data_IF_687250562678
#
_entry.id   IF_687250562678
#
_cell.length_a   1.000
_cell.length_b   1.000
_cell.length_c   1.000
_cell.angle_alpha   90.00
_cell.angle_beta   90.00
_cell.angle_gamma   90.00
#
_symmetry.space_group_name_H-M   'P 1'
#
loop_
_entity.id
_entity.type
_entity.pdbx_description
1 polymer ?
#
# COMPACT_ATOMS: atom_id res chain seq x y z
N UNK A 1 18.40 -6.61 37.05
CA UNK A 1 18.75 -6.16 35.70
C UNK A 1 18.30 -5.61 34.67
N UNK A 2 16.80 -5.48 34.96
CA UNK A 2 16.16 -4.80 33.56
C UNK A 2 15.52 -3.37 34.09
N UNK A 3 15.50 -2.40 35.00
CA UNK A 3 15.48 -1.32 35.11
C UNK A 3 16.39 -0.15 35.16
N UNK A 4 17.12 -0.72 35.13
CA UNK A 4 18.54 0.02 35.48
C UNK A 4 18.89 0.39 33.70
N UNK A 5 18.67 -0.23 32.75
CA UNK A 5 19.25 -0.50 31.71
C UNK A 5 17.88 0.62 30.55
N UNK A 6 16.84 0.74 31.00
CA UNK A 6 15.74 1.85 30.96
C UNK A 6 16.48 2.94 31.41
N UNK A 7 16.32 3.15 32.84
CA UNK A 7 17.01 4.48 33.24
C UNK A 7 18.17 5.37 32.65
N UNK A 8 18.86 4.36 32.14
CA UNK A 8 20.04 5.03 31.23
C UNK A 8 20.23 5.39 29.82
N UNK A 9 18.89 4.95 29.05
CA UNK A 9 18.46 5.23 27.81
C UNK A 9 17.33 6.35 27.63
N UNK A 10 17.03 6.88 28.73
CA UNK A 10 16.26 8.58 28.80
C UNK A 10 17.08 9.36 28.92
N UNK A 11 18.29 8.78 30.32
CA UNK A 11 19.32 9.56 30.52
C UNK A 11 20.55 10.14 29.30
N UNK A 12 20.51 9.47 28.50
CA UNK A 12 20.93 9.61 27.35
C UNK A 12 19.82 10.30 26.24
N UNK A 13 18.76 10.08 25.94
CA UNK A 13 17.92 10.67 25.15
C UNK A 13 17.82 12.37 26.02
N UNK A 14 17.73 12.59 27.13
CA UNK A 14 17.65 13.80 27.64
C UNK A 14 18.79 14.69 27.38
N UNK A 15 20.11 14.05 27.43
CA UNK A 15 21.45 15.10 27.03
C UNK A 15 21.24 15.27 25.39
N UNK A 16 20.96 14.43 24.87
CA UNK A 16 20.72 15.15 22.98
C UNK A 16 20.02 16.33 22.59
N UNK A 17 18.89 16.77 23.62
CA UNK A 17 18.34 18.00 24.13
C UNK A 17 18.30 19.38 24.30
N UNK A 18 20.06 19.30 24.48
CA UNK A 18 20.42 20.78 25.22
C UNK A 18 21.60 21.09 24.16
N UNK A 19 21.48 21.00 23.19
CA UNK A 19 22.70 21.16 21.91
C UNK A 19 22.33 22.69 21.76
N UNK A 20 22.54 23.90 21.63
CA UNK A 20 21.86 25.03 21.09
C UNK A 20 22.31 25.05 19.83
N UNK A 21 20.80 25.36 18.57
CA UNK A 21 21.57 25.67 17.42
C UNK A 21 22.15 26.59 17.14
N UNK A 22 23.08 26.77 16.77
CA UNK A 22 23.87 28.19 16.15
C UNK A 22 23.71 28.46 14.74
N UNK A 23 22.78 29.18 14.51
CA UNK A 23 22.19 29.53 13.79
C UNK A 23 23.06 30.68 12.34
N UNK A 24 22.34 31.23 11.31
CA UNK A 24 23.24 32.19 10.29
C UNK A 24 23.41 33.15 11.08
N UNK A 25 24.66 33.83 10.91
CA UNK A 25 24.60 35.41 11.40
C UNK A 25 24.92 36.17 10.12
N UNK A 26 24.31 37.19 10.69
CA UNK A 26 23.70 38.34 9.12
C UNK A 26 25.05 39.21 9.23
N UNK A 27 25.43 39.82 7.94
CA UNK A 27 26.24 41.47 8.51
C UNK A 27 25.67 42.36 8.64
N UNK A 28 26.56 43.07 9.80
CA UNK A 28 26.25 44.00 10.74
C UNK A 28 27.05 45.00 10.68
N UNK A 29 27.42 46.34 10.93
CA UNK A 29 28.52 47.18 10.99
C UNK A 29 28.69 47.85 12.04
N UNK A 30 30.39 48.50 12.27
CA UNK A 30 30.99 49.46 13.28
C UNK A 30 31.18 49.07 14.24
N UNK A 31 31.92 48.92 14.97
CA UNK A 31 32.74 49.84 16.11
C UNK A 31 32.50 50.02 17.63
N UNK A 32 33.39 49.41 18.61
CA UNK A 32 33.87 50.33 19.33
C UNK A 32 35.22 49.58 19.95
N UNK A 33 36.29 50.56 21.02
CA UNK A 33 37.27 50.23 20.85
C UNK A 33 38.19 50.11 22.09
N UNK A 34 38.97 49.06 22.74
CA UNK A 34 39.46 49.26 24.02
C UNK A 34 40.25 48.17 24.30
N UNK A 35 41.41 47.44 24.83
CA UNK A 35 42.71 48.34 24.22
C UNK A 35 44.30 47.52 24.94
N UNK A 36 44.82 46.81 23.79
CA UNK A 36 45.92 45.80 24.15
C UNK A 36 46.88 46.53 23.09
N UNK A 37 47.80 46.64 23.58
CA UNK A 37 49.65 47.76 22.52
C UNK A 37 49.36 46.26 21.54
N UNK A 38 48.97 46.63 20.85
CA UNK A 38 49.89 45.69 19.58
C UNK A 38 51.23 46.18 19.39
N UNK A 39 52.20 45.22 19.56
CA UNK A 39 53.62 45.38 18.80
C UNK A 39 53.10 45.89 17.65
N UNK A 40 53.97 46.68 16.96
CA UNK A 40 54.33 46.62 15.63
C UNK A 40 55.34 46.32 15.01
N UNK A 41 54.80 45.01 14.45
CA UNK A 41 56.13 44.21 13.99
C UNK A 41 57.04 45.28 12.83
N UNK A 42 58.62 44.81 13.48
CA UNK A 42 59.45 45.49 12.84
C UNK A 42 59.65 45.50 11.22
N UNK A 43 59.59 46.05 10.57
CA UNK A 43 59.63 46.35 9.27
C UNK A 43 60.33 46.31 8.21
N UNK A 44 61.82 45.85 8.75
CA UNK A 44 62.69 45.17 8.49
C UNK A 44 62.87 43.28 8.14
N UNK A 45 61.58 42.42 8.78
CA UNK A 45 61.93 41.27 8.96
C UNK A 45 60.83 41.31 7.73
N UNK A 46 60.11 41.53 7.36
CA UNK A 46 59.34 40.99 6.04
C UNK A 46 60.00 41.16 4.68
N UNK A 47 60.81 41.52 4.64
CA UNK A 47 61.77 40.94 3.22
C UNK A 47 62.33 39.33 3.63
N UNK A 48 62.55 39.17 4.21
CA UNK A 48 63.51 38.16 4.75
C UNK A 48 62.59 36.82 4.23
N UNK A 49 61.65 36.78 5.53
CA UNK A 49 60.72 35.58 5.49
C UNK A 49 59.82 35.13 4.15
N UNK A 50 59.60 36.26 3.82
CA UNK A 50 58.49 36.37 2.40
C UNK A 50 58.89 35.63 1.29
N UNK A 51 60.57 35.51 1.25
CA UNK A 51 60.90 34.97 -0.28
C UNK A 51 60.28 33.25 0.32
N UNK A 52 60.95 33.02 1.73
CA UNK A 52 61.06 31.46 2.45
C UNK A 52 59.39 30.99 2.02
N UNK A 53 58.96 31.77 2.62
CA UNK A 53 57.46 31.57 2.82
C UNK A 53 56.82 31.32 1.46
N UNK A 54 57.43 32.23 0.10
CA UNK A 54 56.67 32.23 -1.12
C UNK A 54 57.63 30.91 -1.60
N UNK A 55 58.83 30.14 -1.41
CA UNK A 55 59.58 29.08 -1.68
C UNK A 55 58.55 27.79 -1.09
N UNK A 56 58.34 27.89 -0.36
CA UNK A 56 57.34 26.81 0.86
C UNK A 56 56.33 26.99 -0.38
N UNK A 57 55.47 27.87 -0.57
CA UNK A 57 53.98 27.61 -1.15
C UNK A 57 54.57 26.71 -2.43
N UNK A 58 55.49 27.64 -3.00
CA UNK A 58 55.81 26.87 -5.00
C UNK A 58 56.03 25.31 -4.38
N UNK A 59 57.00 24.91 -3.13
CA UNK A 59 57.29 23.88 -3.07
C UNK A 59 56.11 22.78 -2.83
N UNK A 60 54.99 23.48 -1.91
CA UNK A 60 53.70 22.61 -1.53
C UNK A 60 52.73 22.94 -3.01
N UNK A 61 52.63 24.08 -3.74
CA UNK A 61 51.86 24.11 -5.40
C UNK A 61 52.75 23.11 -6.13
N UNK A 62 54.21 22.49 -6.64
CA UNK A 62 54.93 21.50 -7.04
C UNK A 62 54.10 20.28 -6.39
N UNK A 63 54.43 19.83 -5.78
CA UNK A 63 54.02 18.86 -4.89
C UNK A 63 52.41 18.31 -4.94
N UNK A 64 51.61 19.16 -4.72
CA UNK A 64 50.18 19.23 -4.97
C UNK A 64 49.63 18.97 -6.93
N UNK A 65 50.39 19.87 -7.54
CA UNK A 65 50.45 19.91 -8.81
C UNK A 65 50.26 18.29 -9.70
N UNK A 66 51.11 17.31 -9.15
CA UNK A 66 51.25 15.77 -9.54
C UNK A 66 50.08 14.99 -8.96
N UNK A 67 49.65 15.40 -7.74
CA UNK A 67 48.25 14.74 -7.49
C UNK A 67 47.49 15.05 -8.00
N UNK A 68 47.11 16.51 -8.49
CA UNK A 68 45.92 17.34 -9.09
C UNK A 68 46.06 17.01 -10.71
N UNK A 69 46.77 16.42 -10.98
CA UNK A 69 47.12 15.90 -12.62
C UNK A 69 46.74 14.06 -12.52
N UNK A 70 47.39 13.66 -11.59
CA UNK A 70 46.77 11.98 -11.14
C UNK A 70 45.11 11.99 -11.19
N UNK A 71 44.34 13.44 -10.48
CA UNK A 71 43.13 12.92 -10.33
C UNK A 71 42.57 13.13 -11.30
N UNK A 72 43.02 14.17 -12.37
CA UNK A 72 42.05 14.52 -13.14
C UNK A 72 42.70 14.25 -14.39
N UNK A 73 43.40 13.17 -14.86
CA UNK A 73 43.64 12.07 -15.34
C UNK A 73 42.49 10.90 -14.93
N UNK A 74 42.55 10.82 -13.56
CA UNK A 74 41.56 9.48 -13.87
C UNK A 74 39.92 10.10 -13.74
N UNK A 75 39.67 11.23 -13.00
CA UNK A 75 38.08 12.12 -13.29
C UNK A 75 38.27 11.81 -14.99
N UNK A 76 38.97 12.20 -16.06
CA UNK A 76 39.32 11.78 -17.23
C UNK A 76 38.84 10.22 -17.96
N UNK A 77 39.60 9.75 -17.16
CA UNK A 77 39.51 8.12 -17.34
C UNK A 77 37.79 7.37 -17.38
N UNK A 78 37.24 8.04 -15.90
CA UNK A 78 35.90 7.82 -16.00
C UNK A 78 35.17 8.80 -16.70
N UNK A 79 35.04 10.09 -17.62
CA UNK A 79 34.63 10.41 -18.18
C UNK A 79 33.82 9.80 -19.28
N UNK A 80 32.10 9.25 -19.51
CA UNK A 80 31.38 9.38 -20.59
C UNK A 80 31.03 9.85 -21.57
N UNK A 81 31.21 10.97 -21.40
CA UNK A 81 30.38 12.25 -22.15
C UNK A 81 31.54 13.06 -23.33
N UNK A 82 32.64 11.84 -23.87
CA UNK A 82 33.80 12.85 -24.75
C UNK A 82 33.26 12.30 -25.67
N UNK A 83 32.49 13.54 -26.73
CA UNK A 83 32.21 13.40 -28.33
C UNK A 83 33.29 12.41 -28.98
N UNK A 84 34.54 12.68 -29.08
CA UNK A 84 35.12 11.63 -30.17
C UNK A 84 35.21 10.51 -29.26
N UNK A 85 35.25 10.13 -28.48
CA UNK A 85 34.80 8.75 -28.29
C UNK A 85 33.83 7.80 -28.65
N UNK A 86 32.75 8.95 -27.87
CA UNK A 86 31.43 8.64 -28.58
C UNK A 86 31.13 8.61 -30.15
N UNK A 87 32.05 9.32 -30.89
CA UNK A 87 31.62 9.32 -32.21
C UNK A 87 32.81 8.06 -32.84
N UNK A 88 33.77 7.54 -32.26
CA UNK A 88 34.61 6.78 -33.30
C UNK A 88 33.54 5.20 -32.10
N UNK A 89 33.10 5.25 -31.14
CA UNK A 89 32.18 3.86 -31.33
C UNK A 89 31.19 3.95 -32.02
N UNK A 90 30.69 5.23 -32.34
CA UNK A 90 29.54 4.97 -33.54
C UNK A 90 29.93 4.64 -34.43
N UNK A 91 31.00 5.20 -35.15
CA UNK A 91 31.58 4.78 -36.23
C UNK A 91 32.13 3.24 -36.68
N UNK A 92 32.67 2.42 -35.47
CA UNK A 92 32.87 1.42 -35.06
C UNK A 92 31.50 0.33 -35.05
N UNK A 93 30.38 0.97 -34.30
CA UNK A 93 29.29 0.11 -34.36
C UNK A 93 28.82 0.24 -36.21
N UNK A 94 28.61 1.33 -36.70
CA UNK A 94 28.82 1.57 -37.88
C UNK A 94 28.85 0.64 -38.86
N UNK A 95 30.22 0.31 -38.73
CA UNK A 95 31.33 -0.24 -39.51
C UNK A 95 30.82 -2.29 -39.58
N UNK A 96 30.45 -2.41 -38.30
CA UNK A 96 30.27 -3.87 -37.25
C UNK A 96 28.84 -4.30 -38.03
N UNK A 97 27.58 -3.01 -38.18
CA UNK A 97 26.66 -3.26 -38.56
C UNK A 97 26.58 -3.57 -40.08
N UNK A 98 27.61 -2.89 -40.88
CA UNK A 98 27.53 -2.69 -42.16
C UNK A 98 27.99 -4.50 -42.57
N UNK A 99 29.09 -5.08 -41.73
CA UNK A 99 29.31 -6.87 -41.52
C UNK A 99 28.04 -7.51 -41.44
N UNK A 100 26.98 -6.97 -40.44
CA UNK A 100 26.13 -7.82 -40.45
C UNK A 100 26.58 -8.26 -39.02
N UNK A 101 27.49 -7.65 -37.78
CA UNK A 101 27.85 -8.52 -36.82
C UNK A 101 27.01 -7.47 -35.61
N UNK A 102 25.65 -8.02 -35.28
CA UNK A 102 24.79 -7.40 -34.40
C UNK A 102 25.78 -7.22 -33.08
N UNK A 103 26.70 -6.04 -33.09
CA UNK A 103 27.52 -5.41 -31.60
C UNK A 103 26.28 -4.77 -30.56
N UNK A 104 24.91 -5.06 -30.54
CA UNK A 104 23.81 -4.64 -29.58
C UNK A 104 23.96 -5.81 -28.18
N UNK A 105 24.64 -5.44 -27.16
CA UNK A 105 24.75 -6.44 -26.17
C UNK A 105 23.19 -6.71 -25.84
N UNK A 106 22.65 -7.85 -25.98
CA UNK A 106 21.78 -8.36 -26.15
C UNK A 106 21.61 -8.99 -24.64
N UNK A 107 20.72 -7.80 -23.71
CA UNK A 107 20.24 -8.15 -22.35
C UNK A 107 20.41 -9.61 -22.16
N UNK A 108 20.68 -9.99 -20.93
CA UNK A 108 20.60 -11.81 -20.89
C UNK A 108 19.15 -12.01 -20.69
N UNK A 109 18.07 -12.56 -21.44
CA UNK A 109 16.95 -12.93 -21.27
C UNK A 109 16.82 -13.32 -19.94
N UNK A 110 15.60 -12.99 -19.06
CA UNK A 110 15.69 -12.54 -17.96
C UNK A 110 15.16 -14.34 -17.38
N UNK A 111 16.10 -14.85 -16.57
CA UNK A 111 15.76 -16.02 -16.53
C UNK A 111 14.31 -16.27 -15.91
N UNK A 112 13.49 -16.93 -16.21
CA UNK A 112 12.19 -17.06 -16.19
C UNK A 112 12.14 -18.74 -15.06
N UNK A 113 12.03 -17.84 -13.67
CA UNK A 113 11.92 -19.16 -12.74
C UNK A 113 10.64 -18.84 -12.55
N UNK A 114 10.05 -20.53 -12.33
CA UNK A 114 8.77 -20.12 -12.39
C UNK A 114 7.91 -19.84 -11.20
N UNK A 115 8.40 -19.57 -9.95
CA UNK A 115 7.99 -18.75 -8.81
C UNK A 115 7.87 -16.93 -9.06
N UNK A 116 9.12 -16.82 -9.35
CA UNK A 116 9.22 -14.85 -9.24
C UNK A 116 10.10 -14.96 -10.94
N UNK A 117 9.20 -13.43 -11.57
CA UNK A 117 9.58 -13.59 -12.73
C UNK A 117 9.89 -11.83 -12.50
N UNK A 118 10.29 -10.84 -12.91
CA UNK A 118 10.57 -9.57 -12.61
C UNK A 118 9.46 -9.16 -13.49
N UNK A 119 8.82 -9.55 -14.62
CA UNK A 119 7.83 -9.25 -15.72
C UNK A 119 6.35 -9.40 -15.09
N UNK A 120 6.11 -10.04 -13.94
CA UNK A 120 4.83 -10.14 -13.06
C UNK A 120 3.96 -9.33 -13.54
N UNK A 121 2.96 -9.51 -13.48
CA UNK A 121 1.78 -8.70 -13.50
C UNK A 121 0.98 -8.40 -12.36
N UNK A 122 0.81 -7.29 -11.92
CA UNK A 122 0.14 -6.51 -10.85
C UNK A 122 -0.42 -7.32 -10.50
N UNK A 123 -1.87 -7.76 -11.20
CA UNK A 123 -3.01 -8.62 -10.81
C UNK A 123 -2.37 -10.43 -10.17
N UNK A 124 -1.35 -10.82 -10.99
CA UNK A 124 -0.64 -11.80 -10.60
C UNK A 124 -0.14 -11.85 -9.52
N UNK A 125 0.36 -10.97 -8.47
CA UNK A 125 0.99 -10.37 -8.04
C UNK A 125 0.07 -10.58 -6.65
N UNK A 126 -0.65 -9.83 -7.03
CA UNK A 126 -1.43 -9.74 -5.93
C UNK A 126 -2.73 -10.98 -5.84
N UNK A 127 -3.05 -11.50 -6.63
CA UNK A 127 -3.57 -13.37 -6.04
C UNK A 127 -2.55 -14.23 -6.17
N UNK A 128 -1.33 -14.24 -6.00
CA UNK A 128 -0.02 -15.05 -5.93
C UNK A 128 -0.26 -14.56 -3.91
N UNK A 129 -0.36 -13.27 -3.66
CA UNK A 129 0.16 -12.64 -2.36
C UNK A 129 -1.47 -12.93 -1.68
N UNK A 130 -2.69 -13.05 -2.75
CA UNK A 130 -3.71 -13.74 -1.24
C UNK A 130 -3.51 -15.40 -0.70
N UNK A 131 -2.82 -16.04 -1.68
CA UNK A 131 -2.75 -17.56 -1.38
C UNK A 131 -1.55 -17.70 -0.47
N UNK A 132 -0.52 -16.60 -0.80
CA UNK A 132 0.68 -16.95 0.09
C UNK A 132 1.07 -15.63 0.80
N UNK A 133 0.55 -15.60 2.19
CA UNK A 133 1.08 -14.25 2.53
C UNK A 133 2.74 -13.87 2.61
N UNK A 134 2.94 -12.62 2.54
CA UNK A 134 4.05 -12.21 2.42
C UNK A 134 4.58 -12.28 1.08
N UNK A 135 4.07 -12.32 0.11
CA UNK A 135 4.63 -12.46 -1.52
C UNK A 135 4.26 -11.78 -2.28
N UNK A 136 3.74 -10.74 -1.45
CA UNK A 136 3.91 -8.83 -2.44
C UNK A 136 5.22 -8.71 -2.14
N UNK A 137 5.30 -8.58 -0.32
CA UNK A 137 6.16 -8.02 0.00
C UNK A 137 7.63 -8.56 -0.13
N UNK A 138 7.94 -9.99 -0.52
CA UNK A 138 8.97 -10.65 -1.38
C UNK A 138 9.30 -10.11 -2.38
N UNK A 139 8.22 -9.85 -2.98
CA UNK A 139 8.82 -9.29 -4.55
C UNK A 139 8.71 -8.36 -4.82
N UNK A 140 8.40 -7.17 -3.81
CA UNK A 140 8.68 -5.65 -4.04
C UNK A 140 9.63 -5.38 -2.86
N UNK A 141 10.48 -6.33 -3.08
CA UNK A 141 11.49 -6.29 -1.80
C UNK A 141 11.80 -5.66 -0.93
N UNK A 142 10.29 -5.65 -0.06
CA UNK A 142 9.89 -4.89 1.41
C UNK A 142 10.03 -5.92 2.58
N UNK A 143 10.91 -6.84 2.65
CA UNK A 143 11.30 -8.10 3.58
C UNK A 143 11.20 -7.33 5.02
N UNK A 144 11.84 -6.18 5.13
CA UNK A 144 11.55 -5.46 6.63
C UNK A 144 10.04 -5.51 7.21
N UNK A 145 9.04 -5.63 6.02
CA UNK A 145 6.94 -5.66 6.43
C UNK A 145 7.11 -6.84 7.15
N UNK A 146 7.57 -8.20 6.84
CA UNK A 146 7.47 -9.45 7.26
C UNK A 146 7.24 -9.75 8.42
N UNK A 147 8.40 -9.66 9.42
CA UNK A 147 8.17 -9.34 10.67
C UNK A 147 6.83 -9.28 11.56
N UNK A 148 6.56 -7.94 10.33
CA UNK A 148 5.00 -7.20 11.03
C UNK A 148 4.28 -7.81 10.72
N UNK A 149 3.83 -8.23 9.24
CA UNK A 149 2.49 -9.51 8.58
C UNK A 149 2.68 -10.53 9.83
N UNK A 150 4.03 -11.58 9.76
CA UNK A 150 3.86 -12.23 10.73
C UNK A 150 3.24 -12.25 12.07
N UNK A 151 3.79 -11.45 12.45
CA UNK A 151 4.15 -11.01 13.82
C UNK A 151 1.85 -10.94 14.00
N UNK A 152 2.07 -10.02 13.16
CA UNK A 152 0.23 -9.69 13.44
C UNK A 152 -0.77 -10.38 13.62
N UNK A 153 -0.09 -11.06 12.27
CA UNK A 153 -0.90 -12.57 11.81
C UNK A 153 -0.99 -13.80 12.48
N UNK A 154 0.04 -13.88 12.79
CA UNK A 154 0.83 -15.26 13.56
C UNK A 154 -0.21 -14.95 15.08
N UNK A 155 -0.02 -14.14 15.64
CA UNK A 155 -0.49 -13.85 17.17
C UNK A 155 -1.98 -13.73 16.91
N UNK A 156 -2.38 -13.09 16.21
CA UNK A 156 -3.75 -13.04 15.87
C UNK A 156 -4.57 -14.33 15.57
N UNK A 157 -3.98 -15.34 14.95
CA UNK A 157 -4.40 -16.73 14.50
C UNK A 157 -4.23 -17.13 15.98
N UNK A 158 -2.93 -17.36 16.71
CA UNK A 158 -3.03 -18.34 17.82
C UNK A 158 -3.61 -17.94 18.94
N UNK A 159 -4.01 -16.42 19.02
CA UNK A 159 -5.04 -16.14 20.38
C UNK A 159 -6.58 -16.76 19.35
N UNK A 160 -6.73 -16.38 18.15
CA UNK A 160 -8.35 -17.31 17.83
C UNK A 160 -8.31 -18.56 18.20
N UNK A 161 -7.45 -19.50 17.68
CA UNK A 161 -7.23 -20.77 18.00
C UNK A 161 -7.31 -20.86 19.26
N UNK A 162 -6.57 -20.30 20.29
CA UNK A 162 -6.63 -20.03 22.11
C UNK A 162 -8.34 -20.17 22.49
N UNK A 163 -8.97 -18.99 22.05
CA UNK A 163 -10.29 -18.90 22.46
C UNK A 163 -11.23 -19.78 21.72
N UNK A 164 -11.18 -20.15 20.43
CA UNK A 164 -11.50 -21.76 19.73
C UNK A 164 -11.86 -22.87 20.41
N UNK A 165 -10.90 -23.06 21.21
CA UNK A 165 -10.41 -24.32 21.98
C UNK A 165 -11.81 -23.86 23.15
N UNK A 166 -11.84 -22.68 23.78
CA UNK A 166 -12.22 -22.80 25.00
C UNK A 166 -14.24 -22.64 24.33
N UNK A 167 -14.26 -21.67 23.34
CA UNK A 167 -15.76 -21.90 22.64
C UNK A 167 -16.11 -23.35 22.48
N UNK A 168 -15.61 -24.26 22.03
CA UNK A 168 -16.39 -25.13 21.17
C UNK A 168 -16.87 -25.92 22.66
N UNK A 169 -16.00 -26.24 24.00
CA UNK A 169 -16.92 -27.11 25.20
C UNK A 169 -17.77 -26.52 25.31
N UNK A 170 -17.85 -24.71 25.83
CA UNK A 170 -19.31 -23.91 25.93
C UNK A 170 -19.95 -23.86 25.26
N UNK A 171 -20.29 -24.06 23.84
CA UNK A 171 -20.97 -24.23 23.14
C UNK A 171 -22.00 -25.65 23.11
N UNK A 172 -21.24 -26.91 23.12
CA UNK A 172 -21.49 -28.23 23.08
C UNK A 172 -22.29 -28.55 24.71
N UNK A 173 -22.10 -27.63 25.35
CA UNK A 173 -22.99 -27.38 26.98
C UNK A 173 -24.27 -26.98 26.87
N UNK A 174 -23.83 -25.53 25.85
CA UNK A 174 -25.17 -25.07 26.15
C UNK A 174 -26.59 -25.46 25.27
N UNK A 175 -26.02 -26.07 23.88
CA UNK A 175 -26.63 -26.75 22.88
C UNK A 175 -27.34 -28.12 23.69
N UNK A 176 -26.73 -28.63 24.23
CA UNK A 176 -27.52 -30.02 25.54
C UNK A 176 -28.29 -29.54 26.34
N UNK A 177 -28.07 -27.98 26.89
CA UNK A 177 -29.28 -27.56 27.83
C UNK A 177 -30.48 -27.23 26.82
N UNK A 178 -29.71 -26.53 25.93
CA UNK A 178 -31.12 -25.91 25.15
C UNK A 178 -31.99 -26.93 24.27
N UNK A 179 -31.57 -28.11 24.24
CA UNK A 179 -32.12 -29.65 23.27
C UNK A 179 -33.09 -30.29 24.32
N UNK A 180 -32.74 -30.22 25.69
CA UNK A 180 -33.75 -30.99 26.94
C UNK A 180 -34.84 -29.41 27.19
N UNK A 181 -34.36 -28.71 27.94
CA UNK A 181 -35.46 -27.55 28.10
C UNK A 181 -34.83 -25.65 27.68
N UNK A 182 -36.22 -25.21 27.13
CA UNK A 182 -36.02 -23.55 26.61
C UNK A 182 -36.26 -23.03 28.10
N UNK A 183 -36.23 -23.33 29.19
CA UNK A 183 -36.18 -22.60 30.67
C UNK A 183 -35.17 -21.59 30.91
N UNK A 184 -35.12 -20.32 31.17
CA UNK A 184 -34.11 -19.60 31.73
C UNK A 184 -34.01 -20.14 32.76
N UNK A 185 -32.60 -20.82 33.27
CA UNK A 185 -32.23 -21.03 34.21
C UNK A 185 -31.00 -19.99 34.72
N UNK A 186 -30.68 -19.61 36.08
CA UNK A 186 -29.43 -18.78 36.16
C UNK A 186 -28.15 -19.31 35.95
N UNK A 187 -28.18 -20.95 36.03
CA UNK A 187 -26.95 -21.74 35.21
C UNK A 187 -26.61 -21.28 33.83
N UNK A 188 -27.95 -21.59 33.23
CA UNK A 188 -28.10 -21.18 31.76
C UNK A 188 -27.32 -20.13 31.19
N UNK A 189 -27.99 -18.84 31.75
CA UNK A 189 -27.31 -17.51 31.84
C UNK A 189 -25.88 -17.40 31.88
N UNK A 190 -25.46 -18.06 33.17
CA UNK A 190 -23.96 -17.84 33.20
C UNK A 190 -23.20 -18.67 32.34
N UNK A 191 -23.61 -19.77 31.88
CA UNK A 191 -22.94 -20.38 30.71
C UNK A 191 -22.48 -19.39 29.06
N UNK A 192 -24.20 -19.16 28.80
CA UNK A 192 -24.15 -18.01 28.16
C UNK A 192 -23.99 -16.72 27.91
N UNK A 193 -23.42 -16.35 28.89
CA UNK A 193 -22.57 -15.29 29.30
C UNK A 193 -21.16 -15.85 28.83
N UNK A 194 -20.62 -16.58 29.52
CA UNK A 194 -19.23 -17.25 29.01
C UNK A 194 -18.97 -17.63 27.79
N UNK A 195 -19.92 -17.80 27.24
CA UNK A 195 -19.63 -18.47 25.55
C UNK A 195 -19.87 -17.05 24.68
N UNK A 196 -20.55 -16.60 25.12
CA UNK A 196 -20.82 -14.97 24.77
C UNK A 196 -19.53 -14.01 24.65
N UNK A 197 -19.19 -14.42 25.64
CA UNK A 197 -17.60 -13.30 25.46
C UNK A 197 -16.53 -14.29 24.44
N UNK A 198 -16.56 -15.32 24.78
CA UNK A 198 -15.21 -16.27 24.26
C UNK A 198 -15.69 -16.00 22.48
N UNK A 199 -17.00 -15.97 22.46
CA UNK A 199 -17.09 -15.98 20.75
C UNK A 199 -17.11 -14.70 20.21
N UNK A 200 -17.30 -13.65 20.51
CA UNK A 200 -16.79 -12.18 20.70
C UNK A 200 -15.27 -12.04 20.72
N UNK A 201 -14.42 -12.54 21.51
CA UNK A 201 -13.49 -12.16 21.46
C UNK A 201 -12.65 -12.90 20.43
N UNK A 202 -13.15 -14.55 19.68
CA UNK A 202 -12.83 -15.19 18.84
C UNK A 202 -12.90 -14.42 17.82
N UNK A 203 -14.28 -14.04 17.67
CA UNK A 203 -14.40 -12.71 16.30
C UNK A 203 -13.56 -12.07 16.04
N UNK A 204 -13.21 -10.88 17.38
CA UNK A 204 -12.54 -9.66 17.14
C UNK A 204 -11.07 -9.98 16.44
N UNK A 205 -10.40 -11.40 17.52
CA UNK A 205 -9.45 -11.77 17.10
C UNK A 205 -9.16 -11.96 15.78
N UNK A 206 -10.18 -13.34 14.78
CA UNK A 206 -10.34 -13.32 14.18
C UNK A 206 -10.59 -12.16 13.15
N UNK A 207 -11.10 -11.30 13.50
CA UNK A 207 -11.17 -9.66 12.59
C UNK A 207 -10.11 -9.14 12.18
N UNK A 208 -9.62 -8.84 13.50
CA UNK A 208 -8.06 -8.10 13.27
C UNK A 208 -6.87 -8.91 12.65
N UNK A 209 -7.26 -9.89 12.70
CA UNK A 209 -6.65 -11.06 11.96
C UNK A 209 -6.76 -10.68 10.46
N UNK A 210 -7.61 -11.02 10.07
CA UNK A 210 -8.02 -11.12 8.26
C UNK A 210 -8.02 -9.43 7.94
N UNK A 211 -8.39 -8.53 8.71
CA UNK A 211 -8.06 -7.17 8.62
C UNK A 211 -6.33 -6.57 8.16
N UNK A 212 -5.64 -6.97 9.04
CA UNK A 212 -4.00 -7.30 8.64
C UNK A 212 -3.72 -7.81 7.65
N UNK A 213 -4.09 -8.77 7.46
CA UNK A 213 -3.56 -9.91 6.50
C UNK A 213 -3.96 -8.95 5.00
N UNK A 214 -5.38 -8.49 5.14
CA UNK A 214 -6.13 -7.43 3.88
C UNK A 214 -5.06 -6.29 3.49
N UNK A 215 -4.73 -5.78 4.38
CA UNK A 215 -4.06 -4.60 4.51
C UNK A 215 -2.94 -4.81 4.07
N UNK A 216 -2.37 -5.51 4.51
CA UNK A 216 -0.71 -6.26 4.06
C UNK A 216 -0.89 -6.49 2.32
N UNK A 217 -1.95 -6.86 1.80
CA UNK A 217 -2.25 -7.20 0.38
C UNK A 217 -2.63 -6.03 -0.10
N UNK A 218 -3.29 -5.25 0.36
CA UNK A 218 -3.14 -3.84 -0.73
C UNK A 218 -2.23 -3.01 -0.55
N UNK A 219 -1.21 -2.95 0.04
CA UNK A 219 0.38 -2.38 0.76
C UNK A 219 0.83 -2.75 -0.05
N UNK A 220 1.07 -4.07 -0.37
CA UNK A 220 1.73 -4.28 -1.72
C UNK A 220 1.89 -3.98 -2.96
N UNK A 221 0.69 -3.76 -3.37
CA UNK A 221 -0.70 -3.79 -4.53
C UNK A 221 -0.54 -2.32 -4.74
N UNK A 222 -0.35 -1.26 -4.11
CA UNK A 222 -0.34 0.21 -4.20
C UNK A 222 1.44 0.12 -4.16
N UNK A 223 2.13 0.03 -3.44
CA UNK A 223 3.66 0.02 -3.60
C UNK A 223 4.58 -0.61 -4.30
N UNK A 224 3.33 -1.27 -5.79
CA UNK A 224 4.17 -2.18 -6.72
C UNK A 224 4.79 -1.22 -7.79
N UNK A 225 6.31 -1.20 -7.98
CA UNK A 225 6.98 -0.32 -8.88
C UNK A 225 7.57 -1.15 -9.95
N UNK A 226 7.15 -2.74 -10.19
CA UNK A 226 8.38 -3.16 -11.03
C UNK A 226 8.11 -2.85 -12.41
N UNK A 227 6.98 -2.72 -12.82
CA UNK A 227 6.31 -2.26 -14.26
C UNK A 227 5.62 -1.16 -14.00
N UNK A 228 5.91 -0.41 -15.43
CA UNK A 228 5.17 0.85 -15.44
C UNK A 228 3.43 0.25 -15.48
N UNK A 229 2.58 0.34 -14.53
CA UNK A 229 1.36 -0.34 -14.46
C UNK A 229 0.36 1.08 -14.56
N UNK A 230 -0.46 0.91 -15.39
CA UNK A 230 -1.59 2.35 -15.36
C UNK A 230 -2.42 2.61 -14.14
N UNK A 231 -2.64 3.48 -13.49
CA UNK A 231 -3.52 3.69 -12.38
C UNK A 231 -4.77 3.11 -12.43
N UNK A 232 -5.37 2.60 -13.50
CA UNK A 232 -6.67 2.08 -13.58
C UNK A 232 -6.16 0.46 -12.88
N UNK A 233 -5.00 0.20 -13.52
CA UNK A 233 -4.64 -1.20 -13.39
C UNK A 233 -5.01 -1.54 -11.36
N UNK A 234 -4.14 -0.39 -10.74
CA UNK A 234 -4.25 -0.43 -9.75
C UNK A 234 -5.09 -0.03 -8.53
N UNK A 235 -6.15 1.13 -9.53
CA UNK A 235 -7.41 1.47 -8.98
C UNK A 235 -8.28 -0.16 -8.84
N UNK A 236 -7.99 -0.66 -9.93
CA UNK A 236 -8.72 -2.28 -10.05
C UNK A 236 -8.69 -3.13 -9.21
N UNK A 237 -7.21 -3.76 -9.56
CA UNK A 237 -7.12 -4.41 -8.43
C UNK A 237 -7.04 -4.28 -7.00
N UNK A 238 -7.21 -3.17 -6.37
CA UNK A 238 -7.27 -2.73 -4.99
C UNK A 238 -8.42 -2.75 -4.56
N UNK A 239 -9.82 -2.36 -5.75
CA UNK A 239 -11.06 -2.49 -5.64
C UNK A 239 -11.52 -4.00 -5.58
N UNK A 240 -10.83 -4.88 -5.89
CA UNK A 240 -11.19 -6.24 -5.91
C UNK A 240 -10.61 -6.88 -4.77
N UNK A 241 -9.51 -6.20 -4.13
CA UNK A 241 -9.28 -6.87 -3.00
C UNK A 241 -10.02 -6.09 -1.79
N UNK A 242 -10.62 -5.32 -1.85
CA UNK A 242 -11.43 -4.84 -0.89
C UNK A 242 -12.41 -3.64 -1.21
N UNK A 243 -13.38 -3.86 -0.87
CA UNK A 243 -14.65 -2.88 -1.05
C UNK A 243 -14.47 -1.32 -0.99
N UNK A 244 -13.93 -0.26 -1.88
CA UNK A 244 -13.82 0.50 -1.52
C UNK A 244 -12.68 1.05 -1.49
N UNK A 245 -11.65 0.32 -1.63
CA UNK A 245 -9.74 0.66 -1.51
C UNK A 245 -9.83 1.22 -3.12
N UNK A 246 -10.36 1.20 -3.98
CA UNK A 246 -10.25 1.69 -5.64
C UNK A 246 -10.90 3.16 -5.44
N UNK A 247 -11.82 3.20 -4.97
CA UNK A 247 -12.55 4.85 -4.49
C UNK A 247 -11.18 5.89 -3.75
N UNK A 248 -10.83 5.53 -2.67
CA UNK A 248 -9.43 5.65 -1.68
C UNK A 248 -8.57 5.88 -2.46
N UNK A 249 -7.93 4.99 -3.88
CA UNK A 249 -7.02 5.17 -4.07
C UNK A 249 -6.93 6.10 -5.58
N UNK A 250 -8.54 6.11 -5.74
CA UNK A 250 -9.29 7.65 -6.52
C UNK A 250 -8.79 8.82 -5.97
N UNK A 251 -8.94 9.12 -4.49
CA UNK A 251 -9.00 9.99 -3.98
C UNK A 251 -10.70 10.29 -4.00
N UNK A 252 -11.61 9.23 -4.20
CA UNK A 252 -12.69 9.35 -4.55
C UNK A 252 -13.77 9.33 -3.05
N UNK A 253 -13.19 10.10 -1.62
CA UNK A 253 -13.87 9.68 -0.99
C UNK A 253 -14.99 10.13 -0.34
N UNK A 254 -15.64 10.81 -0.67
CA UNK A 254 -17.24 11.13 -0.95
C UNK A 254 -18.00 9.84 -1.61
N UNK A 255 -17.87 8.94 -2.14
CA UNK A 255 -17.72 7.54 -2.50
C UNK A 255 -17.74 6.63 -1.63
N UNK A 256 -16.91 6.29 -0.60
CA UNK A 256 -16.87 5.60 0.42
C UNK A 256 -17.93 5.13 1.38
N UNK A 257 -18.93 6.44 2.31
CA UNK A 257 -19.71 6.38 2.81
C UNK A 257 -21.30 5.60 1.98
N UNK A 258 -21.27 5.45 0.89
CA UNK A 258 -22.07 4.61 -0.10
C UNK A 258 -21.80 3.52 0.37
N UNK A 259 -21.09 3.03 -0.24
CA UNK A 259 -19.77 1.86 -0.29
C UNK A 259 -19.64 0.74 1.02
N UNK A 260 -19.65 1.57 1.94
CA UNK A 260 -19.58 1.06 3.14
C UNK A 260 -21.17 0.66 3.73
N UNK A 261 -21.78 2.07 3.40
CA UNK A 261 -23.29 1.76 3.98
C UNK A 261 -24.32 0.57 3.28
N UNK A 262 -23.93 0.25 1.67
CA UNK A 262 -24.67 -0.67 1.05
C UNK A 262 -23.43 -2.01 1.51
N UNK A 263 -22.38 -2.68 1.63
CA UNK A 263 -22.07 -3.83 2.21
C UNK A 263 -22.48 -3.76 3.67
N UNK A 264 -22.52 -2.71 4.42
CA UNK A 264 -22.68 -3.21 6.22
C UNK A 264 -24.19 -3.32 5.96
N UNK A 265 -25.32 -2.58 4.99
CA UNK A 265 -26.87 -3.01 5.02
C UNK A 265 -26.94 -4.08 4.42
N UNK A 266 -26.07 -5.01 3.59
CA UNK A 266 -26.12 -6.36 2.76
C UNK A 266 -25.51 -7.17 3.71
N UNK A 267 -24.44 -7.02 4.73
CA UNK A 267 -24.41 -8.43 5.43
C UNK A 267 -25.08 -8.37 6.70
N UNK A 268 -26.18 -6.98 7.42
CA UNK A 268 -27.22 -7.12 8.24
C UNK A 268 -28.22 -7.54 7.84
N UNK A 269 -28.63 -7.27 6.42
CA UNK A 269 -29.44 -7.99 5.44
C UNK A 269 -30.09 -9.90 5.36
N UNK A 270 -28.41 -10.08 4.84
CA UNK A 270 -27.86 -11.63 4.94
C UNK A 270 -27.89 -12.28 6.76
N UNK A 271 -27.26 -11.80 7.18
CA UNK A 271 -27.27 -11.99 9.19
C UNK A 271 -28.77 -12.51 9.67
N UNK A 272 -29.52 -10.99 9.21
CA UNK A 272 -31.22 -11.16 9.54
C UNK A 272 -31.92 -12.55 9.06
N UNK A 273 -31.98 -12.45 7.51
CA UNK A 273 -32.45 -13.30 6.73
C UNK A 273 -31.85 -14.99 7.34
N UNK A 274 -30.45 -15.23 7.70
CA UNK A 274 -30.03 -15.89 8.05
C UNK A 274 -30.40 -16.84 9.70
N UNK A 275 -30.62 -15.99 10.68
CA UNK A 275 -31.10 -16.27 11.74
C UNK A 275 -32.89 -17.01 11.32
N UNK A 276 -33.43 -15.63 11.00
CA UNK A 276 -34.52 -16.33 10.92
C UNK A 276 -34.87 -18.02 9.94
N UNK A 277 -34.17 -18.10 8.91
CA UNK A 277 -33.94 -19.30 8.05
C UNK A 277 -33.52 -20.65 9.44
N UNK A 278 -32.52 -20.53 10.30
CA UNK A 278 -31.86 -21.22 11.13
C UNK A 278 -33.12 -21.66 12.13
N UNK A 279 -33.86 -20.59 12.89
CA UNK A 279 -34.81 -20.30 13.89
C UNK A 279 -35.90 -20.87 13.34
N UNK A 280 -36.81 -20.99 12.11
CA UNK A 280 -37.79 -21.97 11.21
C UNK A 280 -37.22 -23.03 11.22
N UNK A 281 -35.62 -23.62 10.79
CA UNK A 281 -34.96 -25.16 10.58
C UNK A 281 -35.43 -25.58 11.48
N UNK A 282 -34.98 -25.35 12.83
CA UNK A 282 -34.85 -25.86 14.28
C UNK A 282 -36.61 -25.74 14.93
N UNK A 283 -37.42 -25.25 14.47
CA UNK A 283 -38.39 -25.69 14.80
C UNK A 283 -39.09 -26.81 13.69
N UNK A 284 -39.12 -26.63 12.19
CA UNK A 284 -39.38 -27.41 11.21
C UNK A 284 -39.04 -28.95 11.92
N UNK A 285 -37.77 -28.90 12.19
CA UNK A 285 -36.79 -30.64 12.82
C UNK A 285 -37.49 -31.04 13.88
N UNK A 286 -38.02 -30.11 15.07
CA UNK A 286 -38.38 -30.84 15.93
C UNK A 286 -40.05 -31.49 16.04
N UNK A 287 -40.63 -30.45 15.21
CA UNK A 287 -41.75 -31.29 14.66
C UNK A 287 -41.91 -32.51 13.76
N UNK A 288 -41.04 -32.40 13.09
CA UNK A 288 -40.58 -33.36 12.19
C UNK A 288 -40.33 -34.61 13.36
N UNK A 289 -39.63 -34.48 14.19
CA UNK A 289 -39.01 -35.53 15.30
C UNK A 289 -40.48 -35.64 15.74
N UNK A 290 -41.80 -34.81 16.36
CA UNK A 290 -42.24 -34.99 17.44
C UNK A 290 -43.28 -35.82 16.79
N UNK A 291 -43.73 -35.84 15.33
CA UNK A 291 -44.49 -36.36 14.21
C UNK A 291 -44.48 -38.09 14.35
N UNK A 292 -42.72 -38.42 14.32
CA UNK A 292 -42.47 -39.46 14.18
C UNK A 292 -42.11 -40.35 15.43
N UNK A 293 -42.04 -39.71 16.80
CA UNK A 293 -41.73 -40.15 17.71
C UNK A 293 -42.65 -39.66 19.30
N UNK A 294 -44.12 -39.65 18.73
CA UNK A 294 -45.04 -39.03 19.53
C UNK A 294 -44.70 -39.13 21.46
N UNK A 295 -44.32 -40.26 21.48
CA UNK A 295 -43.99 -41.38 22.73
C UNK A 295 -43.27 -40.52 23.85
N UNK A 296 -42.47 -39.39 22.86
CA UNK A 296 -40.95 -39.23 23.67
C UNK A 296 -41.12 -37.77 24.36
N UNK A 297 -42.57 -37.19 23.56
CA UNK A 297 -42.94 -35.97 23.93
C UNK A 297 -44.20 -35.90 24.89
N UNK A 298 -44.33 -35.91 26.18
CA UNK A 298 -45.81 -36.39 26.83
C UNK A 298 -46.44 -35.00 26.59
N UNK A 299 -45.60 -33.61 27.02
CA UNK A 299 -46.35 -32.53 27.12
C UNK A 299 -45.91 -32.01 25.44
N UNK A 300 -46.43 -32.33 24.38
CA UNK A 300 -46.76 -32.46 22.76
C UNK A 300 -44.89 -31.39 22.33
N UNK A 301 -45.20 -30.81 21.35
CA UNK A 301 -44.24 -30.49 20.51
C UNK A 301 -43.04 -29.73 21.26
N UNK A 302 -41.95 -29.75 21.65
CA UNK A 302 -40.84 -29.09 21.93
C UNK A 302 -40.29 -27.62 21.49
N UNK A 303 -40.75 -27.10 20.22
CA UNK A 303 -40.91 -26.37 19.63
C UNK A 303 -41.31 -24.75 19.98
N UNK A 304 -40.45 -24.04 19.49
CA UNK A 304 -40.63 -22.81 19.91
C UNK A 304 -42.05 -22.12 20.19
N UNK A 305 -42.92 -22.32 18.94
CA UNK A 305 -44.28 -22.25 18.87
C UNK A 305 -44.87 -23.05 19.22
N UNK A 306 -44.96 -24.29 19.88
CA UNK A 306 -45.68 -25.21 21.09
C UNK A 306 -46.86 -25.50 19.74
N UNK A 307 -46.80 -25.91 18.49
CA UNK A 307 -47.37 -26.17 18.02
C UNK A 307 -48.66 -25.70 17.08
N UNK A 308 -48.54 -24.19 17.49
CA UNK A 308 -49.52 -23.06 17.31
C UNK A 308 -49.47 -22.76 15.41
N UNK A 309 -48.48 -23.34 14.83
CA UNK A 309 -48.73 -23.33 13.44
C UNK A 309 -48.40 -24.72 12.98
N UNK A 310 -49.17 -24.60 11.63
CA UNK A 310 -48.85 -26.08 10.55
C UNK A 310 -47.57 -26.07 10.12
N UNK A 311 -46.83 -27.26 10.26
CA UNK A 311 -45.80 -27.97 9.69
C UNK A 311 -45.42 -27.29 7.97
N UNK A 312 -46.59 -26.81 6.85
CA UNK A 312 -46.88 -26.19 5.99
C UNK A 312 -46.21 -24.71 6.24
N UNK A 313 -46.58 -24.29 7.07
CA UNK A 313 -46.72 -23.00 7.97
C UNK A 313 -44.90 -22.51 7.94
N UNK A 314 -44.65 -22.83 8.76
CA UNK A 314 -43.10 -22.89 9.34
C UNK A 314 -41.86 -23.30 8.31
N UNK A 315 -42.92 -24.37 6.85
CA UNK A 315 -41.83 -24.69 5.67
C UNK A 315 -41.64 -23.53 5.22
N UNK A 316 -43.25 -22.88 5.03
CA UNK A 316 -42.90 -21.87 4.04
C UNK A 316 -41.75 -20.50 4.69
N UNK A 317 -41.92 -20.26 6.12
CA UNK A 317 -41.48 -19.03 6.74
C UNK A 317 -39.86 -19.64 6.33
N UNK A 318 -39.21 -21.27 6.31
CA UNK A 318 -38.02 -21.09 6.18
C UNK A 318 -37.80 -21.66 4.98
N UNK A 319 -38.57 -21.36 4.11
CA UNK A 319 -37.90 -21.68 2.50
C UNK A 319 -37.69 -19.84 2.16
N UNK A 320 -38.95 -19.19 2.26
CA UNK A 320 -38.75 -17.46 2.22
C UNK A 320 -37.41 -17.08 3.20
N UNK A 321 -36.94 -17.10 4.00
CA UNK A 321 -35.98 -17.05 4.59
C UNK A 321 -34.29 -17.48 3.86
N UNK A 322 -34.94 -18.42 3.55
CA UNK A 322 -33.51 -19.31 2.95
C UNK A 322 -33.57 -18.36 1.32
N UNK A 323 -34.56 -18.33 0.40
CA UNK A 323 -34.63 -17.69 -0.63
C UNK A 323 -34.05 -15.59 -0.86
N UNK A 324 -34.60 -15.45 0.69
CA UNK A 324 -34.71 -13.77 0.88
C UNK A 324 -32.53 -13.82 1.02
N UNK A 325 -32.33 -14.60 1.99
CA UNK A 325 -31.00 -14.83 2.21
C UNK A 325 -30.15 -14.84 1.09
N UNK A 326 -30.06 -16.27 -0.08
CA UNK A 326 -29.83 -16.09 -1.16
C UNK A 326 -29.87 -15.17 -2.16
N UNK A 327 -30.69 -14.12 -2.16
CA UNK A 327 -30.68 -13.48 -2.96
C UNK A 327 -30.10 -12.21 -2.47
N UNK A 328 -30.07 -11.96 -1.15
CA UNK A 328 -29.22 -10.67 -0.47
C UNK A 328 -27.79 -11.06 -0.64
N UNK A 329 -27.43 -12.30 -1.21
CA UNK A 329 -25.76 -12.81 -1.57
C UNK A 329 -25.73 -12.65 -2.65
N UNK A 330 -26.61 -12.91 -3.64
CA UNK A 330 -26.81 -12.52 -5.01
C UNK A 330 -26.50 -10.54 -5.17
N UNK A 331 -27.39 -9.79 -4.71
CA UNK A 331 -27.57 -8.76 -5.10
C UNK A 331 -26.15 -8.30 -4.16
N UNK A 332 -25.00 -8.90 -3.05
CA UNK A 332 -24.21 -8.68 -2.80
C UNK A 332 -22.95 -8.81 -3.58
N UNK A 333 -23.08 -9.44 -4.48
CA UNK A 333 -22.10 -10.64 -5.08
C UNK A 333 -22.18 -9.10 -6.77
N UNK A 334 -23.40 -8.46 -7.14
CA UNK A 334 -23.32 -7.58 -8.18
C UNK A 334 -23.25 -6.04 -7.79
N UNK A 335 -23.09 -5.61 -6.22
CA UNK A 335 -22.91 -4.61 -5.74
C UNK A 335 -20.93 -4.53 -5.93
N UNK A 336 -20.84 -6.16 -5.49
CA UNK A 336 -19.19 -6.01 -5.80
C UNK A 336 -18.40 -5.78 -6.88
N UNK A 337 -19.92 -6.04 -7.75
CA UNK A 337 -19.01 -6.38 -9.26
C UNK A 337 -18.86 -4.61 -9.70
N UNK A 338 -19.85 -3.93 -9.00
CA UNK A 338 -20.43 -2.68 -9.95
C UNK A 338 -19.83 -1.65 -9.29
N UNK A 339 -18.95 -1.77 -7.62
CA UNK A 339 -17.87 -1.17 -7.06
C UNK A 339 -16.78 -1.51 -7.59
N UNK A 340 -16.21 -2.42 -8.61
CA UNK A 340 -15.04 -2.53 -9.30
C UNK A 340 -15.20 -2.12 -10.54
N UNK A 341 -16.37 -1.89 -11.08
CA UNK A 341 -16.42 -0.94 -12.54
C UNK A 341 -16.65 0.41 -12.47
N UNK A 342 -17.35 0.89 -11.27
CA UNK A 342 -17.18 1.98 -10.63
C UNK A 342 -15.33 2.70 -10.42
N UNK A 343 -14.70 1.71 -9.43
CA UNK A 343 -13.85 2.39 -9.71
C UNK A 343 -12.65 2.12 -10.73
N UNK A 344 -13.06 1.52 -11.61
CA UNK A 344 -12.35 1.00 -13.11
C UNK A 344 -12.92 2.41 -14.00
N UNK A 345 -13.89 2.87 -14.00
CA UNK A 345 -14.16 3.80 -14.70
C UNK A 345 -13.65 5.25 -13.90
N UNK A 346 -13.75 5.61 -12.85
CA UNK A 346 -13.28 6.78 -12.49
C UNK A 346 -11.58 6.97 -12.58
N UNK A 347 -11.03 5.52 -12.52
CA UNK A 347 -10.10 5.80 -12.90
C UNK A 347 -9.04 6.23 -14.44
N UNK A 348 -10.22 5.35 -15.16
CA UNK A 348 -10.11 6.05 -16.37
C UNK A 348 -10.39 7.84 -16.91
N UNK A 349 -11.29 8.26 -15.89
CA UNK A 349 -11.87 9.47 -16.00
C UNK A 349 -10.81 9.92 -15.64
N UNK A 350 -9.76 10.33 -15.02
CA UNK A 350 -8.95 11.10 -14.51
C UNK A 350 -7.81 11.29 -14.69
N UNK A 351 -7.73 10.62 -16.34
CA UNK A 351 -6.34 11.04 -17.14
C UNK A 351 -6.99 11.81 -18.01
N UNK A 352 -8.49 11.82 -18.04
CA UNK A 352 -9.24 12.91 -19.12
C UNK A 352 -9.15 13.99 -18.95
N UNK A 353 -8.17 15.26 -19.39
CA UNK A 353 -8.22 16.76 -18.90
C UNK A 353 -9.73 16.83 -18.88
N UNK A 354 -9.79 17.29 -17.50
CA UNK A 354 -11.24 18.29 -17.64
C UNK A 354 -11.27 19.75 -17.06
N UNK A 355 -9.82 20.49 -17.96
CA UNK A 355 -9.50 21.59 -17.42
C UNK A 355 -11.14 22.97 -18.35
N UNK A 356 -11.56 23.87 -17.67
CA UNK A 356 -12.24 24.93 -18.39
C UNK A 356 -11.69 25.48 -18.89
N UNK A 357 -10.32 25.66 -19.43
CA UNK A 357 -9.40 26.77 -19.37
C UNK A 357 -9.16 25.96 -21.01
N UNK A 358 -10.72 26.56 -21.66
CA UNK A 358 -10.47 26.45 -23.04
C UNK A 358 -9.68 27.35 -23.65
N UNK A 359 -8.17 27.73 -23.70
CA UNK A 359 -7.30 28.74 -24.44
C UNK A 359 -7.31 28.30 -26.05
N UNK A 360 -7.24 29.39 -26.37
CA UNK A 360 -6.54 29.49 -28.15
C UNK A 360 -5.61 30.41 -27.83
N UNK A 361 -4.07 30.14 -28.02
CA UNK A 361 -3.56 30.93 -27.55
C UNK A 361 -2.95 31.22 -29.66
N UNK A 362 -3.11 32.60 -30.01
CA UNK A 362 -2.47 32.96 -31.33
C UNK A 362 -1.59 33.68 -31.17
N UNK A 363 -0.27 33.26 -31.06
CA UNK A 363 1.28 34.49 -31.28
C UNK A 363 1.63 34.38 -32.78
N UNK A 364 1.96 35.55 -33.02
CA UNK A 364 2.93 36.29 -34.20
C UNK A 364 4.38 35.21 -34.15
N UNK A 365 4.18 34.14 -35.29
CA UNK A 365 5.29 33.82 -35.90
C UNK A 365 6.22 34.07 -36.76
N UNK A 366 7.79 35.30 -36.25
CA UNK A 366 8.60 35.03 -37.71
C UNK A 366 9.88 34.22 -37.21
N UNK A 367 9.59 33.13 -38.36
CA UNK A 367 10.86 32.43 -38.66
C UNK A 367 11.64 32.61 -39.96
N UNK A 368 12.66 32.50 -39.94
CA UNK A 368 13.63 32.98 -40.82
C UNK A 368 14.61 31.23 -41.70
N UNK A 369 13.43 30.68 -42.42
CA UNK A 369 14.05 29.70 -42.86
C UNK A 369 14.99 29.64 -43.73
N UNK A 370 16.11 28.93 -44.49
CA UNK A 370 17.01 29.10 -45.17
C UNK A 370 16.30 28.56 -46.29
N UNK A 371 16.37 29.47 -47.78
CA UNK A 371 15.85 29.01 -48.95
C UNK A 371 16.78 28.87 -49.85
N UNK A 372 16.77 27.53 -50.35
CA UNK A 372 18.23 26.97 -51.01
C UNK A 372 17.91 27.68 -52.75
N UNK A 373 16.81 27.63 -53.31
CA UNK A 373 16.31 28.51 -54.47
C UNK A 373 17.05 30.15 -54.60
N UNK A 374 17.29 30.86 -53.42
CA UNK A 374 17.37 32.07 -53.23
C UNK A 374 19.14 32.73 -53.10
N UNK A 375 19.58 31.72 -52.20
CA UNK A 375 20.83 31.73 -51.26
C UNK A 375 20.75 32.29 -50.44
N UNK A 376 19.24 33.04 -49.92
CA UNK A 376 18.89 33.68 -48.47
C UNK A 376 18.60 33.19 -47.89
N UNK A 377 18.55 33.56 -46.18
CA UNK A 377 17.37 33.53 -45.18
C UNK A 377 16.41 34.83 -45.15
N UNK A 378 14.98 34.14 -45.47
CA UNK A 378 14.13 35.56 -45.72
C UNK A 378 12.67 35.45 -44.56
N UNK A 379 12.64 36.82 -43.96
CA UNK A 379 11.38 36.54 -42.72
C UNK A 379 10.67 36.10 -43.55
N UNK A 380 9.82 35.39 -42.76
CA UNK A 380 8.53 34.40 -43.37
C UNK A 380 7.55 34.51 -42.14
N UNK A 381 6.45 34.93 -42.06
CA UNK A 381 5.84 35.67 -41.06
C UNK A 381 4.31 35.12 -41.19
N UNK A 382 3.56 34.60 -40.41
CA UNK A 382 2.75 33.54 -39.89
C UNK A 382 1.98 33.59 -38.46
N UNK A 383 1.38 32.65 -37.96
CA UNK A 383 0.60 32.70 -36.53
C UNK A 383 0.64 30.97 -36.36
N UNK A 384 1.34 30.89 -35.26
CA UNK A 384 1.52 30.01 -34.23
C UNK A 384 -0.12 29.88 -33.55
N UNK A 385 -0.66 28.65 -33.42
CA UNK A 385 -1.90 28.47 -33.07
C UNK A 385 -1.74 27.12 -32.02
N UNK A 386 -1.97 27.24 -30.56
CA UNK A 386 -1.78 26.25 -30.01
C UNK A 386 -2.91 25.88 -29.20
N UNK A 387 -4.04 25.09 -29.27
CA UNK A 387 -5.03 24.72 -28.71
C UNK A 387 -4.83 24.13 -26.89
N UNK A 388 -5.44 24.43 -25.78
CA UNK A 388 -5.30 23.72 -24.63
C UNK A 388 -6.65 23.59 -24.53
N UNK A 389 -6.76 22.08 -23.86
CA UNK A 389 -7.89 21.30 -24.27
C UNK A 389 -8.04 20.75 -23.14
#
# INVERSE_FOLDING_TARGET
>A
MAGLRFKLLVLLAACTLWLPAEAQLHRGARTLVRGGQFEKPDSLQRQRDSLRVAEIARQIDSMARADYAADSAAVASLRTDDLHLLDSLAEARFAAARQGIDTTTRRPAPRKRWFMSDSMSLSKVCWLSTVLPGYGQVYNKQYWKLPILYGTVGTGLALFINENRKFKPLKRAYDAYTDVSLSRTPELDALQTKMIRSNTRRQLYLGITIASYIYFIGDAAVNYSTNDVSNVKKATTLACIFPGAGQIYNRSYWKVPFVVGGFASMIYCIDWNNRGFQRFKKAYNLLADYEQHPDKYPNGPTDEFQGRYSASYIKNMRDNFRRNRDLCIIISGALYALQIIDAHVDAHLKDYDISDDLTMNLEPLVDYPYIPSMNANRPVFGFNMSLKF
#
